data_IF_306857892618
#
_entry.id   IF_306857892618
#
_cell.length_a   1.000
_cell.length_b   1.000
_cell.length_c   1.000
_cell.angle_alpha   90.00
_cell.angle_beta   90.00
_cell.angle_gamma   90.00
#
_symmetry.space_group_name_H-M   'P 1'
#
loop_
_entity.id
_entity.type
_entity.pdbx_description
1 polymer ?
#
# COMPACT_ATOMS: atom_id res chain seq x y z
N UNK A 1 -3.44 -7.86 -23.75
CA UNK A 1 -4.08 -8.21 -22.31
C UNK A 1 -3.42 -7.83 -21.48
N UNK A 2 -3.61 -6.64 -20.76
CA UNK A 2 -2.30 -6.46 -18.84
C UNK A 2 -2.65 -7.30 -18.13
N UNK A 3 -1.86 -7.71 -17.72
CA UNK A 3 -1.78 -9.13 -16.30
C UNK A 3 -1.30 -7.94 -15.17
N UNK A 4 -2.00 -7.93 -14.05
CA UNK A 4 -2.36 -7.59 -12.90
C UNK A 4 -0.80 -8.06 -12.29
N UNK A 5 -0.16 -7.76 -11.25
CA UNK A 5 0.88 -8.53 -10.50
C UNK A 5 0.07 -8.99 -9.51
N UNK A 6 0.47 -10.35 -9.00
CA UNK A 6 0.16 -10.60 -7.70
C UNK A 6 0.30 -9.58 -6.64
N UNK A 7 -0.55 -9.95 -5.71
CA UNK A 7 0.00 -8.95 -4.39
C UNK A 7 0.93 -9.70 -3.36
N UNK A 8 2.08 -9.29 -2.95
CA UNK A 8 3.02 -9.81 -2.27
C UNK A 8 3.25 -9.13 -0.69
N UNK A 9 3.24 -9.95 0.35
CA UNK A 9 3.44 -9.24 1.28
C UNK A 9 4.41 -8.20 1.75
N UNK A 10 4.13 -7.20 2.47
CA UNK A 10 5.34 -5.98 2.73
C UNK A 10 4.86 -6.04 4.10
N UNK A 11 5.76 -4.90 4.60
CA UNK A 11 6.46 -3.82 5.78
C UNK A 11 5.48 -2.98 5.48
N UNK A 12 4.75 -1.96 6.13
CA UNK A 12 4.33 -0.89 5.87
C UNK A 12 4.79 0.31 7.09
N UNK A 13 5.03 1.70 6.94
CA UNK A 13 5.03 2.32 8.37
C UNK A 13 3.90 3.10 7.95
N UNK A 14 3.08 3.06 9.28
CA UNK A 14 2.30 4.13 9.53
C UNK A 14 2.30 4.64 10.31
N UNK A 15 1.19 6.44 9.99
CA UNK A 15 1.61 7.26 10.61
C UNK A 15 1.30 7.07 11.65
N UNK A 16 2.16 7.50 13.22
CA UNK A 16 1.58 6.91 14.40
C UNK A 16 0.17 7.71 15.17
N UNK A 17 -0.80 7.50 14.74
CA UNK A 17 -1.63 8.01 15.59
C UNK A 17 -2.59 7.79 16.22
N UNK A 18 -1.91 6.36 16.93
CA UNK A 18 -2.30 5.72 17.91
C UNK A 18 -3.91 4.45 17.64
N UNK A 19 -3.81 4.90 16.21
CA UNK A 19 -4.24 3.69 15.45
C UNK A 19 -3.75 2.51 14.46
N UNK A 20 -3.70 1.54 14.14
CA UNK A 20 -3.47 0.99 13.59
C UNK A 20 -4.32 0.72 12.02
N UNK A 21 -3.05 0.99 11.00
CA UNK A 21 -3.27 1.13 9.52
C UNK A 21 -3.52 2.21 9.16
N UNK A 22 -3.85 3.25 10.05
CA UNK A 22 -4.50 4.70 9.80
C UNK A 22 -3.70 5.31 8.56
N UNK A 23 -2.90 5.58 8.06
CA UNK A 23 -2.44 6.36 6.73
C UNK A 23 -0.91 5.48 6.83
N UNK A 24 -0.12 4.99 5.14
CA UNK A 24 0.71 4.53 5.03
C UNK A 24 1.54 5.82 5.02
N UNK A 25 2.81 5.39 5.43
CA UNK A 25 3.91 6.80 5.00
C UNK A 25 5.26 5.65 4.32
N UNK A 26 5.37 4.92 4.42
CA UNK A 26 6.23 4.23 3.92
C UNK A 26 6.07 2.56 3.70
N UNK A 27 7.11 2.27 2.29
CA UNK A 27 6.69 0.85 2.07
C UNK A 27 7.94 -0.10 1.92
N UNK A 28 8.01 -1.18 2.42
CA UNK A 28 9.16 -2.07 2.30
C UNK A 28 8.98 -3.35 0.97
N UNK A 29 9.57 -2.43 -0.07
CA UNK A 29 9.13 -3.22 -1.33
C UNK A 29 10.27 -3.93 -1.80
N UNK A 30 10.65 -5.27 -1.95
CA UNK A 30 11.63 -5.73 -2.55
C UNK A 30 12.65 -5.68 -2.25
N UNK A 31 13.30 -5.14 -0.84
CA UNK A 31 14.41 -4.37 -0.18
C UNK A 31 14.81 -3.00 -0.15
N UNK A 32 13.77 -2.28 -1.23
CA UNK A 32 13.99 -1.15 -0.67
C UNK A 32 12.96 -0.29 0.15
N UNK A 33 13.22 0.49 0.62
CA UNK A 33 12.29 1.45 1.62
C UNK A 33 11.75 2.60 0.61
N UNK A 34 10.43 3.05 0.16
CA UNK A 34 9.73 3.82 -0.32
C UNK A 34 9.37 4.43 0.58
N UNK A 35 8.88 5.78 0.64
CA UNK A 35 8.54 6.99 0.84
C UNK A 35 7.10 7.21 0.28
N UNK A 36 6.25 7.39 0.79
CA UNK A 36 4.93 7.74 0.00
C UNK A 36 4.52 9.29 0.33
N UNK A 37 4.86 9.50 -0.83
CA UNK A 37 4.41 10.99 -1.03
C UNK A 37 2.92 11.49 -0.68
N UNK A 38 2.03 10.74 -1.26
CA UNK A 38 0.50 10.65 -0.82
C UNK A 38 -0.21 9.69 -1.07
N UNK A 39 -1.24 9.68 -0.53
CA UNK A 39 -2.12 8.47 -0.72
C UNK A 39 -3.64 8.72 -1.19
N UNK A 40 -3.93 8.70 -2.59
CA UNK A 40 -4.41 8.92 -3.83
C UNK A 40 -5.94 8.46 -3.69
N UNK A 41 -6.19 7.46 -2.53
CA UNK A 41 -7.39 7.16 -2.62
C UNK A 41 -7.21 5.69 -1.35
N UNK A 42 -8.73 5.79 -0.47
CA UNK A 42 -8.64 4.66 0.35
C UNK A 42 -9.84 4.28 0.70
N UNK A 43 -10.13 3.15 0.98
CA UNK A 43 -11.47 3.13 1.33
C UNK A 43 -11.60 1.28 1.96
N UNK A 44 -12.67 1.22 2.63
CA UNK A 44 -12.81 -0.50 3.27
C UNK A 44 -13.02 -1.44 2.66
N UNK A 45 -12.30 -2.33 2.81
CA UNK A 45 -12.70 -3.79 2.38
C UNK A 45 -13.48 -4.53 3.17
N UNK A 46 -14.06 -5.84 3.15
CA UNK A 46 -14.59 -6.25 4.51
C UNK A 46 -14.17 -7.09 5.05
N UNK A 47 -12.72 -6.98 5.45
CA UNK A 47 -11.60 -7.18 6.12
C UNK A 47 -10.51 -6.34 6.30
N UNK A 48 -10.42 -5.49 5.83
CA UNK A 48 -9.64 -4.34 6.33
C UNK A 48 -10.10 -3.02 5.54
N UNK A 49 -8.78 -2.33 4.75
CA UNK A 49 -8.69 -1.22 4.36
C UNK A 49 -7.47 -1.59 2.96
N UNK A 50 -8.16 -0.80 2.21
CA UNK A 50 -7.26 -0.22 0.84
C UNK A 50 -7.07 0.72 0.76
N UNK A 51 -5.53 1.08 -0.17
CA UNK A 51 -4.98 2.44 -0.28
C UNK A 51 -4.19 2.21 -1.82
N UNK A 52 -4.50 3.53 -1.93
CA UNK A 52 -3.34 3.50 -3.64
C UNK A 52 -2.88 4.23 -3.36
N UNK A 53 -1.16 4.46 -3.54
CA UNK A 53 -0.36 5.75 -2.53
C UNK A 53 0.20 5.65 -4.20
N UNK A 54 1.12 7.01 -4.03
CA UNK A 54 2.05 7.35 -4.86
C UNK A 54 2.84 7.66 -3.71
N UNK A 55 4.08 6.67 -4.35
CA UNK A 55 5.45 6.90 -3.47
C UNK A 55 6.64 7.90 -4.10
N UNK A 56 7.67 8.48 -3.87
CA UNK A 56 8.43 9.50 -3.71
C UNK A 56 8.82 9.92 -5.38
N UNK A 57 9.43 8.49 -5.90
CA UNK A 57 9.85 8.21 -7.24
C UNK A 57 8.60 8.34 -8.29
N UNK A 58 7.20 8.29 -8.07
CA UNK A 58 6.48 8.38 -8.88
C UNK A 58 5.55 7.39 -9.34
N UNK A 59 5.97 6.28 -8.56
CA UNK A 59 5.58 4.89 -8.56
C UNK A 59 3.83 4.79 -8.10
N UNK A 60 3.28 4.20 -8.48
CA UNK A 60 2.16 3.75 -7.74
C UNK A 60 1.58 2.05 -7.17
N UNK A 61 1.13 2.58 -6.04
CA UNK A 61 1.46 1.08 -5.56
C UNK A 61 -0.18 0.61 -4.80
N UNK A 62 -0.93 -0.26 -4.91
CA UNK A 62 -2.16 -0.76 -4.57
C UNK A 62 -1.54 -1.70 -3.08
N UNK A 63 -2.44 -0.72 -2.26
CA UNK A 63 -1.78 -1.88 -0.79
C UNK A 63 -3.29 -2.06 0.04
N UNK A 64 -3.27 -3.50 0.82
CA UNK A 64 -4.45 -3.88 1.25
C UNK A 64 -3.72 -4.07 2.75
N UNK A 65 -4.79 -3.90 3.96
CA UNK A 65 -4.16 -4.61 4.98
C UNK A 65 -5.33 -5.31 5.69
N UNK A 66 -5.12 -6.43 5.91
CA UNK A 66 -6.36 -7.41 6.92
C UNK A 66 -6.10 -6.49 8.40
N UNK A 67 -7.25 -6.87 8.98
CA UNK A 67 -7.20 -6.45 10.26
C UNK A 67 -6.87 -7.38 11.22
N UNK A 68 -7.64 -9.11 11.08
CA UNK A 68 -7.47 -9.61 11.52
C UNK A 68 -6.23 -10.24 11.46
N UNK A 69 -5.44 -10.27 10.43
CA UNK A 69 -3.62 -10.59 10.99
C UNK A 69 -2.86 -9.63 10.77
N UNK A 70 -3.16 -8.00 10.71
CA UNK A 70 -2.29 -7.13 10.72
C UNK A 70 -1.10 -7.10 9.60
N UNK A 71 -1.82 -7.45 8.86
CA UNK A 71 -0.61 -7.93 7.70
C UNK A 71 -1.38 -7.18 6.04
N UNK A 72 -0.43 -6.81 5.48
CA UNK A 72 0.10 -5.63 4.46
C UNK A 72 0.36 -6.54 3.12
N UNK A 73 -0.31 -6.64 2.21
CA UNK A 73 -0.20 -7.05 1.02
C UNK A 73 0.16 -5.52 0.12
N UNK A 74 0.76 -5.77 -0.99
CA UNK A 74 0.58 -4.81 -1.93
C UNK A 74 1.28 -4.88 -3.50
N UNK A 75 1.59 -4.51 -4.36
CA UNK A 75 1.51 -4.61 -5.62
C UNK A 75 1.46 -3.51 -6.36
N UNK A 76 2.46 -3.17 -7.32
CA UNK A 76 2.77 -1.80 -7.87
C UNK A 76 1.82 -1.95 -9.16
N UNK A 77 1.42 -0.35 -9.46
CA UNK A 77 0.39 -0.42 -10.40
C UNK A 77 0.96 -0.23 -11.66
N UNK A 78 0.77 -0.84 -12.52
CA UNK A 78 1.12 -0.47 -14.14
C UNK A 78 0.38 0.30 -14.61
N UNK A 79 0.76 1.52 -14.57
CA UNK A 79 0.05 2.71 -15.20
C UNK A 79 -0.03 2.69 -16.68
N UNK A 80 -1.49 2.66 -17.61
CA UNK A 80 -0.94 2.91 -18.90
C UNK A 80 -0.90 4.34 -19.37
N UNK A 81 -0.07 4.29 -20.14
CA UNK A 81 -0.37 6.13 -20.77
C UNK A 81 -0.75 6.00 -22.17
#
# INVERSE_FOLDING_TARGET
MKKQQPMETVAVECYSGGRFAERPVGIAWRGERLRVASVERAWRTPGGLGFIVRVADSRHFELAYTIASDQWVARQMMLDV
#
